data_IF_327172312421
#
_entry.id   IF_327172312421
#
_cell.length_a   1.000
_cell.length_b   1.000
_cell.length_c   1.000
_cell.angle_alpha   90.00
_cell.angle_beta   90.00
_cell.angle_gamma   90.00
#
_symmetry.space_group_name_H-M   'P 1'
#
loop_
_entity.id
_entity.type
_entity.pdbx_description
1 polymer ?
#
# COMPACT_ATOMS: atom_id res chain seq x y z
N UNK A 1 14.03 10.74 9.63
CA UNK A 1 13.20 10.56 8.86
C UNK A 1 12.81 12.30 8.32
N UNK A 2 13.00 12.51 7.29
CA UNK A 2 12.91 13.37 6.41
C UNK A 2 11.78 13.35 5.86
N UNK A 3 10.54 13.73 6.42
CA UNK A 3 9.37 13.59 5.97
C UNK A 3 9.02 14.50 4.66
N UNK A 4 9.09 13.82 3.02
CA UNK A 4 8.56 13.69 2.37
C UNK A 4 7.61 14.16 2.17
N UNK A 5 6.48 15.53 1.84
CA UNK A 5 5.00 15.48 2.47
C UNK A 5 4.34 14.62 1.41
N UNK A 6 3.46 13.81 2.21
CA UNK A 6 2.34 12.93 1.58
C UNK A 6 1.37 13.48 1.01
N UNK A 7 1.54 14.70 0.23
CA UNK A 7 0.72 15.35 -0.70
C UNK A 7 1.86 16.52 -1.52
N UNK A 8 2.23 16.28 -2.87
CA UNK A 8 2.52 17.45 -3.43
C UNK A 8 1.54 18.20 -3.99
N UNK A 9 1.31 19.58 -3.98
CA UNK A 9 0.53 20.27 -4.67
C UNK A 9 0.84 20.37 -5.93
N UNK A 10 0.54 19.79 -7.05
CA UNK A 10 0.64 20.14 -8.11
C UNK A 10 -0.42 20.89 -8.97
N UNK A 11 0.20 21.79 -10.17
CA UNK A 11 -0.61 22.67 -10.59
C UNK A 11 -1.90 21.97 -11.80
N UNK A 12 -2.60 21.60 -11.75
CA UNK A 12 -3.94 20.87 -12.23
C UNK A 12 -4.42 19.67 -11.45
N UNK A 13 -3.97 19.00 -10.59
CA UNK A 13 -3.99 17.98 -9.74
C UNK A 13 -4.92 18.29 -8.74
N UNK A 14 -5.87 17.41 -8.47
CA UNK A 14 -6.77 17.62 -6.92
C UNK A 14 -6.06 17.36 -5.78
N UNK A 15 -6.26 18.37 -4.77
CA UNK A 15 -6.39 18.25 -3.82
C UNK A 15 -6.22 17.10 -2.61
N UNK A 16 -5.76 16.49 -2.38
CA UNK A 16 -5.83 15.36 -1.59
C UNK A 16 -5.12 14.27 -1.97
N UNK A 17 -4.54 14.27 -3.55
CA UNK A 17 -3.41 13.59 -4.39
C UNK A 17 -2.38 12.34 -3.25
N UNK A 18 -2.18 11.12 -2.59
CA UNK A 18 -1.14 10.83 -2.93
C UNK A 18 -0.11 10.77 -3.43
N UNK A 19 1.21 11.09 -2.85
CA UNK A 19 2.22 10.84 -3.92
C UNK A 19 2.80 9.96 -3.03
N UNK A 20 4.22 8.67 -3.83
CA UNK A 20 4.88 8.21 -3.37
C UNK A 20 5.69 7.31 -4.94
N UNK A 21 6.34 6.13 -4.21
CA UNK A 21 6.56 5.21 -5.18
C UNK A 21 5.53 3.98 -5.61
N UNK A 22 5.40 3.72 -6.70
CA UNK A 22 4.56 3.24 -7.40
C UNK A 22 5.37 1.37 -7.11
N UNK A 23 4.76 0.45 -6.35
CA UNK A 23 5.47 -0.46 -6.39
C UNK A 23 5.10 -1.69 -7.31
N UNK A 24 5.31 -3.11 -7.30
CA UNK A 24 5.25 -4.05 -8.53
C UNK A 24 5.91 -5.39 -8.09
N UNK A 25 4.96 -5.32 -6.66
CA UNK A 25 4.90 -6.78 -6.00
C UNK A 25 6.53 -6.72 -5.66
N UNK A 26 6.71 -8.25 -5.15
CA UNK A 26 8.36 -8.38 -3.73
C UNK A 26 8.99 -9.46 -4.99
N UNK A 27 10.39 -8.94 -4.68
CA UNK A 27 11.37 -9.50 -5.28
C UNK A 27 11.24 -10.92 -4.79
N UNK A 28 10.99 -11.78 -5.48
CA UNK A 28 10.82 -13.74 -5.15
C UNK A 28 12.29 -14.11 -5.13
N UNK A 29 13.53 -13.78 -5.80
CA UNK A 29 14.63 -14.49 -5.40
C UNK A 29 15.97 -13.06 -5.15
N UNK A 30 17.01 -13.55 -4.45
CA UNK A 30 18.18 -12.52 -4.31
C UNK A 30 18.93 -12.13 -5.70
N UNK A 31 18.62 -13.11 -6.23
CA UNK A 31 19.50 -13.00 -7.90
C UNK A 31 18.35 -12.15 -8.89
N UNK A 32 17.03 -11.74 -8.82
CA UNK A 32 16.22 -11.18 -8.95
C UNK A 32 16.42 -9.69 -8.40
N UNK A 33 16.68 -9.33 -7.15
CA UNK A 33 16.89 -8.26 -6.71
C UNK A 33 18.09 -7.74 -6.98
N UNK A 34 19.40 -8.44 -7.11
CA UNK A 34 20.61 -8.21 -7.93
C UNK A 34 20.52 -7.81 -9.10
N UNK A 35 20.01 -8.30 -9.50
CA UNK A 35 19.54 -7.64 -11.16
C UNK A 35 18.66 -6.34 -11.47
N UNK A 36 17.56 -5.98 -10.63
CA UNK A 36 17.07 -4.91 -10.33
C UNK A 36 17.59 -3.76 -10.19
N UNK A 37 17.16 -2.48 -10.72
CA UNK A 37 17.51 -0.83 -10.42
C UNK A 37 17.74 -0.70 -8.88
N UNK A 38 18.96 0.22 -8.46
CA UNK A 38 19.22 0.26 -7.57
C UNK A 38 18.43 0.91 -6.37
N UNK A 39 17.53 0.34 -5.36
CA UNK A 39 16.17 0.50 -4.72
C UNK A 39 16.70 0.93 -3.18
N UNK A 40 17.84 1.42 -3.03
CA UNK A 40 18.32 1.77 -2.04
C UNK A 40 18.02 3.20 -1.30
N UNK A 41 17.51 3.82 -2.19
CA UNK A 41 16.77 5.63 -2.11
C UNK A 41 15.54 5.25 -1.69
N UNK A 42 14.89 4.51 -2.50
CA UNK A 42 13.08 4.12 -2.30
C UNK A 42 12.76 3.24 -0.85
N UNK A 43 13.80 2.24 -0.55
CA UNK A 43 13.88 1.13 0.38
C UNK A 43 14.57 1.56 1.50
N UNK A 44 14.56 1.83 2.88
CA UNK A 44 15.74 2.02 3.94
C UNK A 44 16.29 1.05 3.86
N UNK A 45 16.41 -0.69 3.65
CA UNK A 45 17.49 -1.46 3.46
C UNK A 45 18.37 -1.49 2.39
N UNK A 46 19.97 -1.55 3.57
CA UNK A 46 21.16 -1.10 2.41
C UNK A 46 21.15 -2.55 1.39
N UNK A 47 20.49 -3.56 1.75
CA UNK A 47 20.70 -4.52 0.94
C UNK A 47 19.32 -5.15 0.14
N UNK A 48 19.13 -4.97 -0.84
CA UNK A 48 18.27 -5.50 -1.80
C UNK A 48 18.17 -6.83 -1.97
N UNK A 49 17.47 -8.08 -1.31
CA UNK A 49 17.59 -8.93 -0.78
C UNK A 49 15.79 -9.96 -1.91
N UNK A 50 15.55 -11.12 -2.13
CA UNK A 50 14.54 -11.72 -1.96
C UNK A 50 13.52 -11.10 -0.48
N UNK A 51 12.22 -11.03 -1.00
CA UNK A 51 11.66 -10.52 -0.16
C UNK A 51 11.28 -8.71 0.40
N UNK A 52 12.16 -8.18 -0.42
CA UNK A 52 12.22 -6.77 -0.30
C UNK A 52 11.05 -6.56 -1.24
N UNK A 53 10.61 -4.99 -1.12
CA UNK A 53 9.29 -4.23 -2.03
C UNK A 53 10.26 -3.91 -3.33
N UNK A 54 9.37 -4.78 -4.60
CA UNK A 54 9.91 -4.04 -5.79
C UNK A 54 8.95 -2.84 -5.81
N UNK A 55 9.86 -1.82 -5.71
CA UNK A 55 9.66 -0.15 -6.93
C UNK A 55 9.62 -0.51 -8.68
N UNK A 56 8.86 0.32 -8.96
CA UNK A 56 9.17 0.82 -9.97
C UNK A 56 9.74 2.27 -10.43
N UNK A 57 11.39 1.76 -11.10
CA UNK A 57 11.68 2.83 -11.91
C UNK A 57 10.92 3.59 -13.02
N UNK A 58 10.52 4.86 -12.84
CA UNK A 58 9.58 5.80 -13.81
C UNK A 58 10.24 6.10 -14.76
N UNK A 59 11.59 6.37 -14.80
CA UNK A 59 12.38 7.36 -15.65
C UNK A 59 13.74 5.87 -16.25
N UNK A 60 13.67 5.08 -15.48
CA UNK A 60 14.09 4.02 -16.75
C UNK A 60 16.21 4.22 -16.70
N UNK A 61 16.13 5.32 -15.41
CA UNK A 61 17.67 5.56 -14.86
C UNK A 61 18.72 4.61 -14.17
N UNK A 62 18.44 3.58 -13.83
CA UNK A 62 18.51 1.90 -12.87
C UNK A 62 18.80 2.53 -11.61
N UNK A 63 18.01 3.31 -11.31
CA UNK A 63 18.01 3.67 -9.78
C UNK A 63 16.24 4.06 -9.07
N UNK A 64 16.30 3.90 -8.33
CA UNK A 64 14.90 4.00 -8.13
C UNK A 64 15.11 5.27 -6.70
N UNK A 65 14.38 6.42 -6.85
CA UNK A 65 14.88 7.34 -6.06
C UNK A 65 13.82 8.79 -5.74
N UNK A 66 13.88 9.77 -5.76
CA UNK A 66 12.50 11.31 -4.83
C UNK A 66 12.07 11.29 -6.71
N UNK A 67 12.82 11.02 -7.92
CA UNK A 67 12.09 11.52 -8.96
C UNK A 67 11.11 10.78 -9.86
N UNK A 68 11.58 9.02 -9.27
CA UNK A 68 10.42 8.43 -9.53
C UNK A 68 8.93 7.71 -9.06
N UNK A 69 8.78 9.45 -7.79
CA UNK A 69 7.50 9.32 -7.41
C UNK A 69 6.16 10.18 -8.46
N UNK A 70 4.76 9.00 -7.88
CA UNK A 70 4.19 9.33 -8.84
C UNK A 70 2.84 9.49 -8.19
N UNK A 71 1.75 10.08 -8.53
CA UNK A 71 0.06 9.83 -8.06
C UNK A 71 -0.35 8.19 -7.50
N UNK A 72 -0.29 7.98 -6.57
CA UNK A 72 -0.30 6.45 -6.44
C UNK A 72 -1.92 6.17 -5.74
N UNK A 73 -2.46 7.51 -5.37
CA UNK A 73 -4.30 7.62 -5.01
C UNK A 73 -4.36 8.79 -4.78
N UNK A 74 -6.00 8.98 -4.91
CA UNK A 74 -6.47 9.99 -4.49
C UNK A 74 -7.69 9.81 -3.37
N UNK A 75 -7.90 10.73 -2.79
CA UNK A 75 -8.57 10.82 -1.29
C UNK A 75 -10.06 10.98 -1.72
N UNK A 76 -10.06 12.14 -2.83
CA UNK A 76 -11.31 12.32 -3.25
C UNK A 76 -12.44 11.39 -3.90
N UNK A 77 -13.07 11.16 -3.42
CA UNK A 77 -14.42 10.26 -4.18
C UNK A 77 -14.74 11.24 -5.47
N UNK A 78 -14.78 10.07 -6.70
CA UNK A 78 -16.03 10.41 -7.64
C UNK A 78 -17.69 10.42 -7.37
N UNK A 79 -18.11 9.68 -6.51
CA UNK A 79 -19.03 10.23 -6.42
C UNK A 79 -19.34 10.42 -4.26
N UNK A 80 -20.40 10.58 -4.19
CA UNK A 80 -20.57 10.89 -2.56
C UNK A 80 -22.43 11.11 -3.10
N UNK A 81 -23.19 10.54 -2.33
CA UNK A 81 -24.49 10.56 -1.68
C UNK A 81 -25.31 10.07 -0.73
N UNK A 82 -26.35 10.20 -0.41
CA UNK A 82 -27.66 9.47 0.27
C UNK A 82 -28.82 9.70 -0.06
N UNK A 83 -29.50 8.60 0.96
CA UNK A 83 -31.28 8.44 0.33
C UNK A 83 -31.49 8.29 1.72
N UNK A 84 -32.90 8.60 2.37
CA UNK A 84 -33.64 8.24 3.38
C UNK A 84 -35.04 7.79 3.12
N UNK A 85 -35.52 6.88 3.75
CA UNK A 85 -36.52 6.60 3.46
C UNK A 85 -36.88 5.76 4.80
N UNK A 86 -38.68 6.76 4.52
CA UNK A 86 -39.81 6.17 6.31
C UNK A 86 -40.97 5.42 5.15
N UNK A 87 -40.80 4.56 5.96
CA UNK A 87 -42.03 3.12 5.95
C UNK A 87 -42.80 3.77 7.23
N UNK A 88 -43.99 3.73 6.69
CA UNK A 88 -44.89 3.67 7.76
C UNK A 88 -46.27 2.25 7.82
N UNK A 89 -46.32 1.94 8.54
CA UNK A 89 -47.56 0.39 8.21
C UNK A 89 -48.24 0.35 9.90
N UNK A 90 -49.65 0.32 9.56
CA UNK A 90 -50.16 0.17 11.40
C UNK A 90 -49.64 0.72 12.70
N UNK A 91 -49.41 2.04 12.48
CA UNK A 91 -48.48 2.37 13.61
C UNK A 91 -47.26 2.07 14.02
N UNK A 92 -46.88 1.53 13.14
CA UNK A 92 -45.35 1.69 13.48
C UNK A 92 -44.51 2.07 12.40
N UNK A 93 -43.38 2.70 12.13
CA UNK A 93 -42.74 3.68 11.55
C UNK A 93 -41.29 3.50 11.40
N UNK A 94 -40.76 3.14 10.43
CA UNK A 94 -39.35 2.61 10.42
C UNK A 94 -38.69 3.99 9.46
N UNK A 95 -37.95 4.59 9.76
CA UNK A 95 -36.53 5.59 8.70
C UNK A 95 -35.37 4.96 9.08
N UNK A 96 -34.94 4.96 7.47
CA UNK A 96 -34.03 4.59 7.09
C UNK A 96 -32.97 5.68 6.48
N UNK A 97 -31.85 5.93 6.57
CA UNK A 97 -30.47 6.97 6.17
C UNK A 97 -29.48 6.21 5.46
N UNK A 98 -28.58 5.58 4.70
CA UNK A 98 -27.98 5.85 3.84
C UNK A 98 -27.11 6.93 3.19
N UNK A 99 -26.19 6.94 3.56
CA UNK A 99 -24.74 7.28 2.63
C UNK A 99 -23.85 6.70 2.47
N UNK A 100 -23.02 6.99 0.74
CA UNK A 100 -22.14 6.30 0.11
C UNK A 100 -21.01 7.42 -0.32
N UNK A 101 -19.67 7.08 -0.60
CA UNK A 101 -18.50 7.65 -1.29
C UNK A 101 -18.27 6.42 -2.12
N UNK A 102 -17.86 6.56 -3.21
CA UNK A 102 -17.63 5.56 -4.00
C UNK A 102 -16.44 6.30 -5.10
N UNK A 103 -15.28 5.16 -5.54
CA UNK A 103 -14.34 5.97 -6.20
C UNK A 103 -13.14 6.96 -5.24
N UNK A 104 -12.83 7.22 -3.82
CA UNK A 104 -12.06 7.02 -3.33
C UNK A 104 -11.17 6.25 -2.86
N UNK A 105 -9.68 6.90 -2.90
CA UNK A 105 -8.60 5.70 -2.17
C UNK A 105 -8.27 5.99 -1.05
N UNK A 106 -8.32 5.06 0.18
CA UNK A 106 -7.89 5.02 1.25
C UNK A 106 -6.74 4.34 1.75
N UNK A 107 -5.92 5.95 1.91
CA UNK A 107 -4.68 5.39 2.47
C UNK A 107 -4.32 4.69 4.28
N UNK A 108 -4.15 3.56 4.49
CA UNK A 108 -4.06 2.94 5.40
C UNK A 108 -2.91 2.64 6.66
N UNK A 109 -2.64 3.79 7.69
CA UNK A 109 -1.29 4.19 8.10
C UNK A 109 -1.40 2.63 9.03
N UNK A 110 -2.37 2.09 9.62
CA UNK A 110 -2.45 1.19 10.91
C UNK A 110 -1.83 0.00 9.64
N UNK A 111 -1.97 -0.25 8.80
CA UNK A 111 -1.33 -1.25 8.21
C UNK A 111 -0.02 -1.04 8.06
N UNK A 112 0.40 0.16 7.85
CA UNK A 112 1.58 0.09 7.76
C UNK A 112 2.44 -0.10 8.95
N UNK A 113 1.72 0.46 10.08
CA UNK A 113 2.71 0.69 11.50
C UNK A 113 2.26 -1.16 11.73
N UNK A 114 1.24 -1.62 11.73
CA UNK A 114 0.86 -3.09 12.30
C UNK A 114 1.87 -4.46 11.54
N UNK A 115 1.80 -4.11 10.19
CA UNK A 115 2.67 -4.86 9.31
C UNK A 115 3.98 -5.19 8.95
N UNK A 116 4.71 -4.25 9.75
CA UNK A 116 6.62 -4.78 9.74
C UNK A 116 7.04 -4.72 11.43
N UNK A 117 5.83 -5.07 12.22
CA UNK A 117 6.61 -5.83 13.78
C UNK A 117 7.65 -5.10 14.46
N UNK A 118 7.40 -3.65 14.10
CA UNK A 118 8.29 -2.40 14.13
C UNK A 118 8.52 -2.81 15.87
N UNK A 119 9.51 -2.78 16.59
CA UNK A 119 9.68 -2.83 18.03
C UNK A 119 9.12 -3.81 18.79
N UNK A 120 9.08 -4.16 20.08
CA UNK A 120 8.00 -4.79 20.76
C UNK A 120 6.62 -4.73 20.79
N UNK A 121 5.92 -4.60 20.03
CA UNK A 121 4.91 -4.35 19.89
C UNK A 121 3.57 -5.18 18.99
N UNK A 122 2.57 -5.59 19.21
CA UNK A 122 1.77 -6.31 18.72
C UNK A 122 1.49 -5.93 17.21
N UNK A 123 2.26 -7.25 16.62
CA UNK A 123 1.95 -6.65 14.85
C UNK A 123 0.66 -7.24 14.57
N UNK A 124 -0.16 -7.00 13.57
CA UNK A 124 -0.95 -8.04 12.80
C UNK A 124 -0.90 -9.15 12.46
N UNK A 125 -1.74 -9.94 12.61
CA UNK A 125 -1.87 -11.33 12.06
C UNK A 125 -1.06 -11.50 10.94
N UNK A 126 -1.38 -10.58 10.09
CA UNK A 126 -0.86 -10.58 8.63
C UNK A 126 0.55 -11.05 8.42
N UNK A 127 1.67 -10.11 10.01
CA UNK A 127 2.89 -10.73 10.36
C UNK A 127 3.60 -12.20 10.05
N UNK A 128 2.54 -12.64 10.26
CA UNK A 128 2.58 -14.24 10.57
C UNK A 128 2.89 -14.94 8.90
N UNK A 129 1.96 -14.55 8.19
CA UNK A 129 2.13 -14.56 6.52
C UNK A 129 3.64 -14.00 5.60
N UNK A 130 4.29 -13.57 6.71
CA UNK A 130 5.17 -12.70 5.82
C UNK A 130 6.02 -13.41 5.02
N UNK A 131 6.84 -12.60 3.94
CA UNK A 131 8.11 -13.32 3.53
C UNK A 131 8.92 -13.77 4.37
N UNK A 132 9.70 -15.57 4.33
CA UNK A 132 10.33 -15.67 5.00
C UNK A 132 11.40 -16.49 4.53
N UNK A 133 12.54 -16.94 4.49
CA UNK A 133 13.50 -17.46 4.05
C UNK A 133 13.08 -18.93 5.12
N UNK A 134 12.71 -19.90 4.46
CA UNK A 134 12.21 -21.09 5.57
C UNK A 134 13.70 -21.80 4.98
N UNK A 135 14.34 -22.06 5.99
CA UNK A 135 15.80 -22.73 5.97
C UNK A 135 15.50 -24.28 6.51
N UNK A 136 14.89 -25.13 5.76
CA UNK A 136 14.55 -26.92 5.91
C UNK A 136 14.57 -27.74 4.65
N UNK A 137 15.52 -28.34 4.53
CA UNK A 137 15.51 -29.11 3.30
C UNK A 137 14.62 -30.03 2.92
N UNK A 138 13.47 -30.28 3.40
CA UNK A 138 12.05 -31.37 3.21
C UNK A 138 11.33 -30.74 2.53
N UNK A 139 10.90 -29.37 2.14
CA UNK A 139 9.62 -28.77 1.79
C UNK A 139 9.75 -28.14 0.95
N UNK A 140 9.54 -28.28 -0.65
CA UNK A 140 9.99 -27.46 -1.87
C UNK A 140 9.26 -27.42 -2.50
N UNK A 141 8.41 -26.17 -1.94
CA UNK A 141 7.56 -25.07 -2.17
C UNK A 141 7.68 -23.32 -1.84
N UNK A 142 8.12 -22.70 -2.80
CA UNK A 142 7.28 -21.46 -2.75
C UNK A 142 7.48 -20.63 -1.67
N UNK A 143 8.21 -18.94 -1.95
CA UNK A 143 8.25 -17.53 -1.16
C UNK A 143 6.60 -17.51 -1.43
N UNK A 144 5.94 -17.45 -0.62
CA UNK A 144 4.47 -17.08 -0.11
C UNK A 144 4.65 -15.29 -0.33
N UNK A 145 4.02 -15.25 -1.20
CA UNK A 145 4.05 -13.34 -1.47
C UNK A 145 3.13 -13.10 -0.82
N UNK A 146 3.36 -12.03 0.17
CA UNK A 146 2.30 -11.34 1.05
C UNK A 146 1.41 -11.18 -0.32
N UNK A 147 0.15 -11.37 0.48
CA UNK A 147 -1.13 -10.85 -0.14
C UNK A 147 -1.13 -9.20 -0.51
N UNK A 148 -1.47 -8.91 -1.94
CA UNK A 148 -1.25 -7.74 -2.48
C UNK A 148 -1.34 -6.52 -1.62
N UNK A 149 -0.17 -5.81 -1.84
CA UNK A 149 -0.68 -4.52 -0.78
C UNK A 149 -1.47 -3.43 -1.43
N UNK A 150 -2.67 -3.50 -1.20
CA UNK A 150 -3.66 -2.56 -1.49
C UNK A 150 -3.41 -1.68 -0.44
N UNK A 151 -2.86 -0.25 -1.21
CA UNK A 151 -2.65 0.91 -0.95
C UNK A 151 -4.13 1.84 -0.96
#
# INVERSE_FOLDING_TARGET
MKGAPASLLEVGKPIGNFVGWKTNGWFLTDAEAAAAPDQTPADQNPRQLGGNIRFVDLNEDGVVDDDDRTTIGNALPDWTGGFSSTFSYKGFQLSTTWTFSVGNDIMNFNNIENHFGIGRYNASKNFANRWSYLNSEAENRKATAPTVLDI
#
